data_IF_265028654057
#
_entry.id   IF_265028654057
#
_cell.length_a   1.000
_cell.length_b   1.000
_cell.length_c   1.000
_cell.angle_alpha   90.00
_cell.angle_beta   90.00
_cell.angle_gamma   90.00
#
_symmetry.space_group_name_H-M   'P 1'
#
loop_
_entity.id
_entity.type
_entity.pdbx_description
1 polymer ?
#
# COMPACT_ATOMS: atom_id res chain seq x y z
N UNK A 1 -2.37 -7.50 -18.77
CA UNK A 1 -2.72 -5.83 -19.59
C UNK A 1 -1.46 -5.11 -18.59
N UNK A 2 -1.43 -5.07 -17.01
CA UNK A 2 -0.74 -4.42 -16.09
C UNK A 2 0.75 -4.70 -16.42
N UNK A 3 0.68 -6.05 -16.37
CA UNK A 3 2.10 -6.82 -16.11
C UNK A 3 2.89 -6.90 -17.10
N UNK A 4 2.02 -7.15 -18.36
CA UNK A 4 3.04 -6.95 -19.82
C UNK A 4 3.44 -5.28 -19.91
N UNK A 5 2.67 -4.26 -19.81
CA UNK A 5 2.70 -2.95 -20.10
C UNK A 5 3.54 -2.37 -19.13
N UNK A 6 3.90 -3.23 -18.13
CA UNK A 6 4.98 -2.82 -16.91
C UNK A 6 6.49 -3.38 -17.95
N UNK A 7 6.28 -4.78 -18.03
CA UNK A 7 7.52 -5.56 -18.78
C UNK A 7 7.68 -4.59 -20.15
N UNK A 8 7.06 -4.30 -20.76
CA UNK A 8 7.45 -3.32 -22.47
C UNK A 8 8.20 -2.47 -21.71
N UNK A 9 7.48 -1.43 -20.87
CA UNK A 9 7.87 -0.61 -20.22
C UNK A 9 9.75 -0.25 -20.12
N UNK A 10 10.00 -1.54 -19.15
CA UNK A 10 11.53 -1.82 -18.98
C UNK A 10 12.11 -2.49 -20.05
N UNK A 11 11.42 -2.47 -21.58
CA UNK A 11 11.94 -2.72 -22.46
C UNK A 11 12.41 -1.66 -23.63
N UNK A 12 11.36 -0.68 -23.07
CA UNK A 12 11.37 0.39 -24.45
C UNK A 12 12.62 1.72 -24.01
N UNK A 13 12.36 2.23 -24.86
CA UNK A 13 13.40 3.41 -24.33
C UNK A 13 13.26 4.29 -23.22
N UNK A 14 12.65 4.09 -22.41
CA UNK A 14 12.63 4.66 -21.05
C UNK A 14 12.95 3.94 -20.46
N UNK A 15 13.87 2.74 -20.16
CA UNK A 15 14.50 1.81 -19.46
C UNK A 15 15.87 2.65 -18.99
N UNK A 16 16.82 3.32 -20.11
CA UNK A 16 17.57 3.69 -19.17
C UNK A 16 17.40 4.83 -18.24
N UNK A 17 15.99 5.81 -18.09
CA UNK A 17 15.75 6.78 -17.18
C UNK A 17 15.31 5.88 -16.32
N UNK A 18 14.51 5.33 -16.35
CA UNK A 18 14.42 4.06 -15.19
C UNK A 18 15.01 3.45 -14.31
N UNK A 19 16.08 2.93 -14.77
CA UNK A 19 17.33 2.44 -14.54
C UNK A 19 17.85 3.11 -13.83
N UNK A 20 18.31 4.35 -14.00
CA UNK A 20 19.25 5.81 -13.75
C UNK A 20 18.28 6.21 -11.99
N UNK A 21 17.03 6.50 -12.08
CA UNK A 21 16.11 6.68 -11.41
C UNK A 21 16.27 5.68 -10.35
N UNK A 22 16.12 4.40 -10.21
CA UNK A 22 15.65 3.68 -9.51
C UNK A 22 17.62 3.24 -8.51
N UNK A 23 18.65 3.20 -9.62
CA UNK A 23 20.08 3.13 -8.69
C UNK A 23 19.76 4.81 -7.52
N UNK A 24 19.87 5.77 -8.51
CA UNK A 24 19.18 7.20 -7.24
C UNK A 24 18.82 6.96 -6.17
N UNK A 25 17.85 6.33 -6.09
CA UNK A 25 16.33 6.11 -4.86
C UNK A 25 17.27 4.50 -4.36
N UNK A 26 18.22 3.97 -4.75
CA UNK A 26 18.47 2.52 -4.53
C UNK A 26 17.87 1.08 -4.25
N UNK A 27 17.07 1.38 -5.21
CA UNK A 27 15.68 0.33 -5.36
C UNK A 27 16.35 -0.84 -6.36
N UNK A 28 15.90 -1.91 -6.06
CA UNK A 28 16.20 -2.98 -6.98
C UNK A 28 14.71 -3.58 -7.40
N UNK A 29 14.71 -3.45 -8.79
CA UNK A 29 13.50 -4.36 -9.20
C UNK A 29 13.05 -5.63 -9.56
N UNK A 30 12.44 -6.25 -8.77
CA UNK A 30 12.42 -7.56 -9.04
C UNK A 30 10.94 -8.11 -9.88
N UNK A 31 10.86 -8.81 -11.13
CA UNK A 31 9.74 -9.43 -11.09
C UNK A 31 9.17 -11.29 -10.63
N UNK A 32 8.20 -11.03 -10.33
CA UNK A 32 7.60 -12.72 -10.26
C UNK A 32 7.92 -13.57 -10.71
N UNK A 33 8.23 -14.77 -10.29
CA UNK A 33 8.65 -16.00 -11.68
C UNK A 33 7.28 -16.21 -11.84
N UNK A 34 7.41 -16.31 -13.20
CA UNK A 34 6.40 -16.79 -14.16
C UNK A 34 5.74 -18.16 -13.23
N UNK A 35 4.26 -18.16 -12.61
CA UNK A 35 3.45 -19.42 -12.79
C UNK A 35 4.06 -19.56 -11.33
N UNK A 36 4.03 -18.39 -10.54
CA UNK A 36 4.25 -18.49 -9.20
C UNK A 36 3.17 -17.03 -8.38
N UNK A 37 2.07 -18.01 -8.59
CA UNK A 37 0.99 -16.91 -8.17
C UNK A 37 0.52 -16.92 -6.80
N UNK A 38 1.40 -17.40 -5.65
CA UNK A 38 1.37 -17.92 -4.67
C UNK A 38 2.31 -16.47 -3.91
N UNK A 39 3.57 -15.92 -4.76
CA UNK A 39 4.26 -14.94 -4.56
C UNK A 39 3.17 -13.11 -4.43
N UNK A 40 2.37 -13.39 -5.16
CA UNK A 40 0.98 -11.95 -5.40
C UNK A 40 0.00 -12.23 -4.08
N UNK A 41 -0.13 -13.48 -3.38
CA UNK A 41 -1.01 -13.25 -2.30
C UNK A 41 -1.16 -12.55 -1.48
N UNK A 42 -0.21 -11.85 -1.17
CA UNK A 42 -0.18 -10.44 0.08
C UNK A 42 -0.97 -9.33 -0.51
N UNK A 43 -0.43 -8.93 -1.81
CA UNK A 43 -0.68 -8.01 -2.32
C UNK A 43 -2.52 -7.60 -2.77
N UNK A 44 -2.37 -8.84 -3.33
CA UNK A 44 -3.79 -8.93 -3.93
C UNK A 44 -4.97 -9.23 -2.72
N UNK A 45 -4.54 -9.48 -1.65
CA UNK A 45 -5.41 -9.81 -0.41
C UNK A 45 -5.35 -8.13 0.49
N UNK A 46 -4.27 -7.02 -0.10
CA UNK A 46 -4.35 -5.80 0.32
C UNK A 46 -5.10 -5.06 -0.92
N UNK A 47 -4.87 -5.36 -1.92
CA UNK A 47 -6.36 -4.88 -3.11
C UNK A 47 -7.38 -5.05 -2.76
N UNK A 48 -7.87 -6.38 -2.31
CA UNK A 48 -8.85 -6.68 -1.86
C UNK A 48 -9.65 -6.10 -0.73
N UNK A 49 -8.53 -5.74 0.42
CA UNK A 49 -8.92 -4.50 1.77
C UNK A 49 -9.45 -3.34 1.05
N UNK A 50 -8.78 -2.49 0.15
CA UNK A 50 -9.06 -1.19 -0.54
C UNK A 50 -9.91 -1.55 -1.15
N UNK A 51 -10.24 -2.28 -2.06
CA UNK A 51 -11.54 -2.37 -2.90
C UNK A 51 -12.79 -2.33 -2.13
N UNK A 52 -12.89 -3.24 -1.01
CA UNK A 52 -13.69 -3.76 0.01
C UNK A 52 -14.47 -1.81 0.19
N UNK A 53 -13.18 -1.87 1.21
CA UNK A 53 -13.74 -0.32 1.51
C UNK A 53 -14.40 0.94 1.06
N UNK A 54 -13.98 0.60 -0.52
CA UNK A 54 -14.36 1.30 -1.36
C UNK A 54 -15.59 1.76 -1.63
N UNK A 55 -15.79 -0.32 -2.03
CA UNK A 55 -17.46 -0.31 -2.32
C UNK A 55 -18.42 0.23 -1.12
N UNK A 56 -17.96 -0.32 0.31
CA UNK A 56 -18.93 0.41 0.95
C UNK A 56 -18.83 1.75 1.32
N UNK A 57 -17.89 2.65 0.66
CA UNK A 57 -17.94 3.89 0.87
C UNK A 57 -18.98 4.89 -0.16
N UNK A 58 -18.22 4.58 -1.35
CA UNK A 58 -19.06 4.75 -2.67
C UNK A 58 -20.39 4.07 -2.96
N UNK A 59 -20.55 2.87 -2.72
CA UNK A 59 -21.65 2.25 -3.21
C UNK A 59 -21.93 2.69 -4.22
N UNK A 60 -23.19 3.86 -4.80
CA UNK A 60 -23.18 3.65 -6.37
C UNK A 60 -23.13 4.99 -6.13
N UNK A 61 -22.64 5.98 -5.62
CA UNK A 61 -22.16 7.39 -6.20
C UNK A 61 -21.29 7.62 -7.22
N UNK A 62 -21.42 8.56 -7.89
CA UNK A 62 -20.69 8.67 -8.90
C UNK A 62 -19.90 10.14 -7.59
N UNK A 63 -18.35 10.07 -7.69
CA UNK A 63 -17.29 10.50 -7.35
C UNK A 63 -16.88 11.99 -8.49
N UNK A 64 -16.19 12.89 -7.68
CA UNK A 64 -15.18 13.46 -8.71
C UNK A 64 -13.91 13.06 -8.42
N UNK A 65 -13.14 13.38 -9.27
CA UNK A 65 -11.51 13.12 -8.95
C UNK A 65 -10.94 13.33 -7.53
N UNK A 66 -11.41 14.68 -7.03
CA UNK A 66 -10.97 15.33 -6.17
C UNK A 66 -11.37 15.08 -5.01
N UNK A 67 -12.59 14.46 -4.80
CA UNK A 67 -12.93 13.39 -3.87
C UNK A 67 -13.08 11.78 -3.37
N UNK A 68 -12.66 11.39 -5.01
CA UNK A 68 -12.52 10.33 -4.73
C UNK A 68 -10.57 9.96 -4.29
N UNK A 69 -9.77 10.78 -4.61
CA UNK A 69 -8.78 11.31 -3.95
C UNK A 69 -8.68 11.14 -2.16
N UNK A 70 -9.52 12.00 -1.78
CA UNK A 70 -9.88 12.12 -0.50
C UNK A 70 -10.38 10.73 0.25
N UNK A 71 -11.39 10.08 -0.51
CA UNK A 71 -11.93 8.82 0.36
C UNK A 71 -10.63 7.90 0.01
N UNK A 72 -10.06 7.70 -0.70
CA UNK A 72 -8.72 6.83 -1.13
C UNK A 72 -7.29 7.04 0.40
N UNK A 73 -7.29 8.27 0.44
CA UNK A 73 -6.69 8.48 1.73
C UNK A 73 -7.26 8.01 3.08
N UNK A 74 -8.45 8.63 2.84
CA UNK A 74 -8.88 8.11 4.51
C UNK A 74 -8.93 6.35 4.18
N UNK A 75 -9.39 5.94 3.76
CA UNK A 75 -9.31 4.14 3.42
C UNK A 75 -7.76 3.50 3.40
N UNK A 76 -6.75 4.50 3.03
CA UNK A 76 -5.58 4.53 3.35
C UNK A 76 -5.56 4.42 4.68
N UNK A 77 -5.41 5.58 5.72
CA UNK A 77 -4.92 6.31 6.79
C UNK A 77 -6.11 4.76 7.72
N UNK A 78 -7.41 4.54 7.20
CA UNK A 78 -8.06 3.25 8.41
C UNK A 78 -7.05 1.80 8.20
N UNK A 79 -6.62 1.38 6.88
CA UNK A 79 -5.78 0.49 6.53
C UNK A 79 -4.20 0.46 7.14
N UNK A 80 -3.56 1.77 7.66
CA UNK A 80 -2.72 1.84 8.10
C UNK A 80 -2.86 1.74 9.52
N UNK A 81 -4.09 2.37 10.52
CA UNK A 81 -4.33 1.97 11.64
C UNK A 81 -4.83 1.06 12.05
N UNK A 82 -4.91 0.17 11.22
CA UNK A 82 -5.34 -1.27 12.00
C UNK A 82 -4.58 -1.97 12.83
N UNK A 83 -5.04 -2.64 14.29
CA UNK A 83 -4.62 -3.51 14.96
C UNK A 83 -4.08 -4.75 14.04
N UNK A 84 -2.85 -5.07 14.64
CA UNK A 84 -2.17 -6.26 13.88
C UNK A 84 -2.02 -7.27 15.19
N UNK A 85 -1.30 -6.91 16.31
CA UNK A 85 -1.33 -7.76 17.59
C UNK A 85 -1.07 -6.82 18.39
N UNK A 86 -0.98 -7.04 20.05
CA UNK A 86 -0.69 -6.67 20.84
C UNK A 86 0.97 -6.12 21.24
N UNK A 87 1.75 -5.14 21.48
CA UNK A 87 2.87 -5.02 21.61
C UNK A 87 3.33 -4.97 23.41
N UNK A 88 2.38 -4.65 24.70
CA UNK A 88 2.71 -5.44 25.48
C UNK A 88 2.01 -6.39 26.52
N UNK A 89 2.65 -7.06 27.17
CA UNK A 89 1.90 -8.51 28.21
C UNK A 89 1.05 -7.29 29.35
N UNK A 90 0.96 -6.05 29.36
CA UNK A 90 0.43 -5.34 30.68
C UNK A 90 -0.92 -5.46 29.77
N UNK A 91 -1.56 -6.12 31.25
CA UNK A 91 -3.51 -5.92 30.28
C UNK A 91 -3.44 -3.97 30.30
N UNK A 92 -2.98 -3.46 31.27
CA UNK A 92 -3.81 -1.71 31.22
C UNK A 92 -3.12 -1.30 29.57
N UNK A 93 -1.98 -1.64 28.59
CA UNK A 93 -1.49 -1.05 27.70
C UNK A 93 -1.76 -1.67 26.66
N UNK A 94 -3.35 -0.78 25.83
CA UNK A 94 -4.16 -1.00 24.95
C UNK A 94 -3.53 -0.81 24.11
N UNK A 95 -2.43 0.02 23.68
CA UNK A 95 -1.83 0.09 22.32
C UNK A 95 -1.49 -1.58 21.42
N UNK A 96 -2.27 -1.11 20.03
CA UNK A 96 -1.52 -2.45 19.55
C UNK A 96 -0.74 -1.98 18.34
N UNK A 97 0.23 -2.65 17.47
CA UNK A 97 0.94 -2.46 16.98
C UNK A 97 0.02 -2.27 15.78
N UNK A 98 0.46 -1.55 14.82
CA UNK A 98 -0.25 -1.30 13.30
C UNK A 98 0.46 -1.02 12.21
N UNK A 99 0.44 -1.04 11.61
CA UNK A 99 1.30 -1.28 10.01
C UNK A 99 1.76 0.49 10.16
N UNK A 100 1.33 1.42 10.32
CA UNK A 100 1.71 2.90 10.63
C UNK A 100 3.40 2.84 11.64
N UNK A 101 3.03 2.19 12.62
CA UNK A 101 4.28 1.94 13.29
C UNK A 101 5.68 1.55 12.43
N UNK A 102 5.27 0.40 11.39
CA UNK A 102 6.35 0.10 10.30
C UNK A 102 6.49 1.12 8.93
N UNK A 103 5.63 2.26 9.25
CA UNK A 103 6.02 3.14 8.11
C UNK A 103 6.42 4.18 8.38
N UNK A 104 5.79 4.85 9.86
CA UNK A 104 6.53 5.99 10.29
C UNK A 104 7.54 5.91 11.41
N UNK A 105 7.53 4.61 11.88
CA UNK A 105 8.42 4.82 13.41
C UNK A 105 7.55 5.05 14.83
N UNK A 106 6.36 5.57 14.74
CA UNK A 106 5.60 6.47 15.73
C UNK A 106 4.16 5.78 15.51
N UNK A 107 3.08 6.53 16.36
CA UNK A 107 2.16 5.94 16.52
C UNK A 107 0.97 7.23 15.81
N UNK A 108 -0.17 6.62 15.04
CA UNK A 108 -0.88 7.65 13.84
C UNK A 108 -1.21 9.34 14.81
N UNK A 109 -1.64 9.00 16.29
CA UNK A 109 -1.66 9.63 17.55
C UNK A 109 -0.85 10.78 17.72
N UNK A 110 0.23 10.36 17.39
CA UNK A 110 1.96 11.48 17.70
C UNK A 110 1.93 12.25 17.27
N UNK A 111 1.51 14.10 17.72
CA UNK A 111 1.27 14.88 17.33
C UNK A 111 3.31 14.73 16.86
N UNK A 112 3.45 15.89 15.26
CA UNK A 112 5.08 15.62 14.86
C UNK A 112 5.55 16.84 15.93
N UNK A 113 6.88 16.74 16.33
CA UNK A 113 7.62 17.41 17.03
C UNK A 113 7.64 18.69 16.40
#
# INVERSE_FOLDING_TARGET
>A
LADKYIQDLFRGDEKQKIARAMTEEKIEWRFSCEKAPWCGGYWERLVRSVKTALRKVLAKALVSREELVTILCEIEARINARPLTTISDDSNDLEPLTPFHFLTGRTLMELPD
#
